data_IF_397463681353
#
_entry.id   IF_397463681353
#
_cell.length_a   1.000
_cell.length_b   1.000
_cell.length_c   1.000
_cell.angle_alpha   90.00
_cell.angle_beta   90.00
_cell.angle_gamma   90.00
#
_symmetry.space_group_name_H-M   'P 1'
#
loop_
_entity.id
_entity.type
_entity.pdbx_description
1 polymer ?
#
# COMPACT_ATOMS: atom_id res chain seq x y z
N UNK A 1 14.57 -16.39 -7.20
CA UNK A 1 14.44 -16.51 -5.77
C UNK A 1 14.00 -15.21 -5.25
N UNK A 2 13.09 -14.92 -4.72
CA UNK A 2 12.38 -14.11 -4.18
C UNK A 2 12.44 -13.68 -2.81
N UNK A 3 13.53 -12.96 -3.24
CA UNK A 3 13.54 -12.08 -1.59
C UNK A 3 12.68 -11.23 -1.11
N UNK A 4 12.04 -11.14 -0.18
CA UNK A 4 11.27 -9.82 0.99
C UNK A 4 12.30 -8.53 0.12
N UNK A 5 11.77 -7.27 -0.23
CA UNK A 5 12.20 -6.61 -0.46
C UNK A 5 12.88 -5.75 1.25
N UNK A 6 13.88 -6.18 1.21
CA UNK A 6 14.83 -5.58 2.48
C UNK A 6 15.19 -4.46 2.79
N UNK A 7 14.23 -3.25 2.05
CA UNK A 7 13.89 -2.14 2.12
C UNK A 7 12.40 -1.72 2.40
N UNK A 8 12.34 -0.41 3.04
CA UNK A 8 10.65 -0.28 3.00
C UNK A 8 9.93 0.29 1.88
N UNK A 9 8.79 0.21 2.27
CA UNK A 9 8.35 0.66 1.29
C UNK A 9 7.94 2.14 0.88
N UNK A 10 8.60 3.06 1.74
CA UNK A 10 9.06 4.33 1.47
C UNK A 10 10.37 4.63 0.90
N UNK A 11 11.53 3.80 1.25
CA UNK A 11 12.84 3.69 0.23
C UNK A 11 12.42 2.85 -0.85
N UNK A 12 11.52 2.12 -1.38
CA UNK A 12 11.67 1.10 -2.49
C UNK A 12 10.65 2.72 -3.73
N UNK A 13 9.87 2.87 -2.96
CA UNK A 13 9.10 4.37 -3.92
C UNK A 13 9.98 5.36 -4.48
N UNK A 14 11.03 5.65 -2.96
CA UNK A 14 11.98 7.14 -3.42
C UNK A 14 12.95 6.19 -4.68
N UNK A 15 13.37 4.89 -4.30
CA UNK A 15 14.39 4.24 -5.39
C UNK A 15 13.64 4.43 -6.59
N UNK A 16 12.60 3.69 -6.80
CA UNK A 16 11.83 3.39 -8.03
C UNK A 16 11.29 5.12 -8.73
N UNK A 17 11.12 5.71 -7.98
CA UNK A 17 10.72 7.38 -8.57
C UNK A 17 12.20 8.06 -9.24
N UNK A 18 13.19 7.72 -8.57
CA UNK A 18 14.90 7.94 -9.19
C UNK A 18 14.80 7.49 -10.63
N UNK A 19 14.45 6.14 -10.38
CA UNK A 19 14.87 5.33 -11.51
C UNK A 19 14.12 5.75 -12.72
N UNK A 20 12.79 6.38 -12.75
CA UNK A 20 12.17 6.76 -13.83
C UNK A 20 11.53 8.12 -13.53
N UNK A 21 12.37 8.76 -13.20
CA UNK A 21 12.09 10.83 -13.00
C UNK A 21 12.25 11.07 -14.38
N UNK A 22 12.81 10.63 -15.53
CA UNK A 22 12.78 11.21 -16.82
C UNK A 22 11.91 10.75 -17.94
N UNK A 23 10.68 9.70 -17.24
CA UNK A 23 9.97 8.91 -17.76
C UNK A 23 8.54 9.26 -17.94
N UNK A 24 8.20 10.30 -16.83
CA UNK A 24 7.10 11.13 -16.55
C UNK A 24 6.84 11.95 -17.61
N UNK A 25 5.68 11.94 -18.74
CA UNK A 25 5.12 12.41 -19.32
C UNK A 25 4.14 13.40 -18.99
N UNK A 26 3.64 14.72 -19.56
CA UNK A 26 3.15 15.44 -19.70
C UNK A 26 1.25 15.01 -19.55
N UNK A 27 0.35 14.90 -18.34
CA UNK A 27 -0.94 14.34 -18.59
C UNK A 27 -1.61 15.31 -19.77
N UNK A 28 -1.79 15.14 -20.85
CA UNK A 28 -2.81 15.65 -21.43
C UNK A 28 -4.07 14.99 -21.70
N UNK A 29 -5.25 15.94 -21.41
CA UNK A 29 -6.75 15.22 -21.82
C UNK A 29 -6.81 13.70 -21.06
N UNK A 30 -6.89 14.16 -19.20
CA UNK A 30 -6.83 12.80 -18.77
C UNK A 30 -8.31 12.00 -18.86
N UNK A 31 -8.52 11.05 -18.61
CA UNK A 31 -10.06 10.51 -18.62
C UNK A 31 -10.68 10.86 -17.53
N UNK A 32 -11.78 11.22 -17.86
CA UNK A 32 -13.09 11.28 -16.98
C UNK A 32 -12.77 10.71 -16.03
N UNK A 33 -12.47 9.04 -16.14
CA UNK A 33 -12.26 8.27 -15.20
C UNK A 33 -11.35 8.31 -14.24
N UNK A 34 -10.00 9.29 -14.36
CA UNK A 34 -9.26 9.31 -13.62
C UNK A 34 -9.70 9.63 -12.02
N UNK A 35 -9.15 8.55 -11.08
CA UNK A 35 -9.06 8.94 -9.28
C UNK A 35 -7.77 9.30 -9.46
N UNK A 36 -6.87 9.83 -8.23
CA UNK A 36 -5.65 9.74 -7.25
C UNK A 36 -6.30 9.48 -5.98
N UNK A 37 -5.24 8.98 -5.68
CA UNK A 37 -4.55 8.51 -4.42
C UNK A 37 -4.54 9.76 -3.38
N UNK A 38 -5.41 9.74 -2.64
CA UNK A 38 -5.66 10.71 -1.32
C UNK A 38 -4.78 10.04 -0.47
N UNK A 39 -3.64 10.13 -0.28
CA UNK A 39 -2.48 9.36 0.59
C UNK A 39 -2.80 10.22 2.21
N UNK A 40 -3.70 11.91 2.01
CA UNK A 40 -3.88 12.36 3.66
C UNK A 40 -5.42 12.00 4.24
N UNK A 41 -5.45 10.61 3.38
CA UNK A 41 -7.33 10.28 3.89
C UNK A 41 -6.75 9.07 4.66
N UNK A 42 -7.61 9.43 6.36
CA UNK A 42 -7.67 8.50 7.15
C UNK A 42 -8.63 7.03 6.94
N UNK A 43 -9.27 7.17 6.06
CA UNK A 43 -9.74 6.41 5.84
C UNK A 43 -9.34 4.74 5.05
N UNK A 44 -9.79 3.77 5.12
CA UNK A 44 -9.33 2.80 3.98
C UNK A 44 -8.98 3.14 2.73
N UNK A 45 -8.04 2.45 1.69
CA UNK A 45 -7.52 2.48 0.67
C UNK A 45 -8.40 2.36 -0.50
N UNK A 46 -9.28 2.04 -0.19
CA UNK A 46 -10.55 1.88 -1.73
C UNK A 46 -11.13 3.14 -0.99
N UNK A 47 -11.60 3.95 -0.16
CA UNK A 47 -12.35 5.40 0.08
C UNK A 47 -11.24 6.38 -0.17
N UNK A 48 -10.03 5.95 -0.68
CA UNK A 48 -9.09 6.97 -0.83
C UNK A 48 -8.88 7.75 -2.19
N UNK A 49 -9.93 6.99 -2.94
CA UNK A 49 -9.55 7.56 -4.46
C UNK A 49 -10.36 8.98 -5.10
N UNK A 50 -10.28 9.84 -5.00
CA UNK A 50 -10.57 10.95 -5.49
C UNK A 50 -10.36 11.72 -6.97
N UNK A 51 -11.33 12.19 -7.42
CA UNK A 51 -11.06 12.90 -9.08
C UNK A 51 -10.46 13.97 -9.29
N UNK A 52 -9.67 14.44 -8.24
CA UNK A 52 -8.93 15.67 -8.18
C UNK A 52 -7.62 15.80 -7.32
N UNK A 53 -6.46 15.72 -7.83
CA UNK A 53 -5.02 16.32 -7.26
C UNK A 53 -5.52 16.01 -6.02
N UNK A 54 -4.21 15.40 -5.08
CA UNK A 54 -4.32 15.66 -3.96
C UNK A 54 -3.60 17.09 -3.45
N UNK A 55 -4.01 17.87 -2.52
CA UNK A 55 -3.67 19.56 -2.62
C UNK A 55 -2.37 19.26 -1.51
N UNK A 56 -1.63 18.67 -1.33
CA UNK A 56 0.05 18.98 -0.45
C UNK A 56 0.90 18.01 -0.85
N UNK A 57 0.70 17.60 -2.16
CA UNK A 57 1.50 16.39 -2.53
C UNK A 57 2.41 16.90 -3.66
N UNK A 58 3.00 16.32 -3.56
CA UNK A 58 4.29 16.34 -5.49
C UNK A 58 4.29 15.31 -6.15
N UNK A 59 3.84 13.72 -5.57
CA UNK A 59 3.52 12.62 -5.76
C UNK A 59 2.61 11.26 -5.71
N UNK A 60 1.54 11.08 -6.20
CA UNK A 60 0.96 9.67 -5.78
C UNK A 60 0.42 8.96 -6.55
N UNK A 61 -0.22 8.15 -6.37
CA UNK A 61 -1.18 6.91 -7.83
C UNK A 61 -2.06 7.54 -7.97
N UNK A 62 -2.03 7.08 -9.34
CA UNK A 62 -3.57 7.37 -10.40
C UNK A 62 -4.18 6.04 -10.91
N UNK A 63 -4.96 5.97 -11.15
CA UNK A 63 -5.70 5.37 -11.93
C UNK A 63 -7.21 5.35 -12.49
N UNK A 64 -7.17 4.89 -13.66
CA UNK A 64 -7.56 5.22 -15.17
C UNK A 64 -9.02 3.87 -14.89
N UNK A 65 -8.46 2.48 -14.95
CA UNK A 65 -9.24 1.54 -14.53
C UNK A 65 -9.04 0.59 -13.06
N UNK A 66 -9.91 -0.30 -13.59
CA UNK A 66 -9.14 -1.44 -12.41
C UNK A 66 -7.58 -2.02 -12.89
N UNK A 67 -7.06 -1.96 -13.99
CA UNK A 67 -6.61 -2.47 -14.47
C UNK A 67 -5.39 -1.28 -14.96
N UNK A 68 -5.52 -0.27 -14.91
CA UNK A 68 -4.54 0.71 -15.22
C UNK A 68 -3.96 1.77 -14.06
N UNK A 69 -2.76 1.92 -13.91
CA UNK A 69 -2.74 2.63 -12.35
C UNK A 69 -1.00 3.04 -13.17
N UNK A 70 -0.94 4.10 -12.39
CA UNK A 70 0.57 4.80 -12.19
C UNK A 70 0.95 5.85 -11.58
N UNK A 71 2.07 6.42 -11.77
CA UNK A 71 2.54 7.61 -11.06
C UNK A 71 1.71 8.65 -10.92
N UNK A 72 1.44 9.56 -10.32
CA UNK A 72 1.31 11.16 -10.87
C UNK A 72 2.18 11.90 -9.74
N UNK A 73 2.73 12.76 -10.83
CA UNK A 73 3.64 14.30 -10.21
C UNK A 73 2.83 15.06 -10.61
N UNK A 74 2.84 16.71 -9.65
CA UNK A 74 2.55 18.04 -10.32
C UNK A 74 3.79 18.78 -9.73
N UNK A 75 4.39 19.48 -11.03
CA UNK A 75 5.42 20.05 -11.34
C UNK A 75 4.80 21.52 -11.69
N UNK A 76 5.95 23.01 -11.42
CA UNK A 76 4.80 24.08 -12.07
C UNK A 76 3.57 24.03 -12.77
N UNK A 77 2.46 23.46 -11.70
CA UNK A 77 1.03 23.39 -11.70
C UNK A 77 0.56 22.16 -12.94
N UNK A 78 1.75 21.38 -13.36
CA UNK A 78 1.70 20.55 -14.13
C UNK A 78 1.08 19.42 -13.99
N UNK A 79 0.32 18.43 -14.38
CA UNK A 79 0.13 17.01 -13.75
C UNK A 79 1.02 16.50 -15.07
N UNK A 80 1.94 15.20 -14.67
CA UNK A 80 2.76 14.63 -15.11
C UNK A 80 2.54 12.69 -14.57
N UNK A 81 2.53 11.82 -15.81
CA UNK A 81 2.11 10.78 -15.42
C UNK A 81 2.72 10.05 -15.77
N UNK A 82 3.34 8.46 -15.47
CA UNK A 82 3.90 7.33 -15.96
C UNK A 82 2.94 6.34 -15.64
N UNK A 83 2.38 5.60 -16.27
CA UNK A 83 1.92 4.15 -15.72
C UNK A 83 2.75 3.00 -15.34
N UNK A 84 2.82 2.63 -14.33
CA UNK A 84 2.79 1.29 -13.81
C UNK A 84 3.27 0.23 -15.06
N UNK A 85 4.50 -0.70 -14.69
CA UNK A 85 4.77 -1.58 -15.64
C UNK A 85 3.52 -2.65 -15.19
N UNK A 86 3.62 -3.48 -16.40
CA UNK A 86 2.08 -4.47 -16.02
C UNK A 86 3.07 -5.87 -14.95
N UNK A 87 3.58 -6.16 -14.86
CA UNK A 87 4.34 -6.50 -13.63
C UNK A 87 4.14 -5.99 -12.25
N UNK A 88 4.08 -4.81 -12.47
CA UNK A 88 3.60 -4.12 -10.88
C UNK A 88 1.91 -4.31 -10.52
N UNK A 89 1.42 -4.00 -11.48
CA UNK A 89 -0.27 -4.14 -11.42
C UNK A 89 -0.77 -5.35 -11.38
N UNK A 90 0.13 -6.79 -11.78
CA UNK A 90 -0.30 -8.05 -12.15
C UNK A 90 0.15 -8.58 -10.55
N UNK A 91 0.81 -8.32 -9.78
CA UNK A 91 1.58 -8.50 -8.27
C UNK A 91 0.82 -7.70 -7.59
N UNK A 92 -0.09 -6.90 -7.67
CA UNK A 92 -0.80 -5.69 -6.75
C UNK A 92 0.31 -5.13 -5.72
N UNK A 93 1.80 -4.99 -6.72
CA UNK A 93 2.67 -4.51 -5.99
C UNK A 93 1.90 -2.86 -5.99
N UNK A 94 1.30 -2.28 -6.45
CA UNK A 94 0.91 -0.95 -6.63
C UNK A 94 0.51 -0.44 -4.81
N UNK A 95 0.07 -1.14 -4.34
CA UNK A 95 -0.07 -1.57 -2.85
C UNK A 95 1.04 -0.94 -2.35
N UNK A 96 2.04 -1.48 -2.59
CA UNK A 96 3.49 -1.27 -1.85
C UNK A 96 3.87 0.29 -1.94
N UNK A 97 3.40 0.77 -3.75
CA UNK A 97 3.23 2.46 -3.38
C UNK A 97 2.33 3.45 -2.67
N UNK A 98 1.45 2.36 -2.74
CA UNK A 98 0.59 3.33 -1.96
C UNK A 98 0.75 3.62 -0.68
N UNK A 99 1.27 2.34 0.52
CA UNK A 99 1.75 2.69 1.65
C UNK A 99 3.14 2.86 1.98
N UNK A 100 3.95 3.21 1.02
CA UNK A 100 5.17 4.03 0.55
C UNK A 100 4.40 5.53 0.62
N UNK A 101 3.97 5.80 0.01
CA UNK A 101 3.32 7.47 -0.40
C UNK A 101 2.85 7.77 0.71
N UNK A 102 2.04 7.34 1.65
CA UNK A 102 1.28 7.59 3.06
C UNK A 102 2.66 7.36 4.09
N UNK A 103 3.29 6.48 3.69
CA UNK A 103 4.35 6.77 4.67
C UNK A 103 5.39 8.10 4.41
N UNK A 104 5.73 8.90 3.10
CA UNK A 104 6.28 9.84 2.97
C UNK A 104 5.22 10.97 3.04
N UNK A 105 4.49 11.06 2.96
CA UNK A 105 3.25 11.75 3.50
C UNK A 105 2.94 12.21 4.97
N UNK A 106 3.39 11.39 5.73
CA UNK A 106 3.85 11.58 7.41
C UNK A 106 2.07 11.16 7.76
N UNK A 107 1.73 10.16 6.89
CA UNK A 107 0.37 9.57 7.27
C UNK A 107 -0.18 7.93 7.37
N UNK A 108 1.04 7.18 7.65
CA UNK A 108 1.62 5.86 7.59
C UNK A 108 0.05 4.78 7.97
N UNK A 109 -0.33 3.99 7.36
CA UNK A 109 -1.44 3.01 7.58
C UNK A 109 -0.90 2.09 8.82
N UNK A 110 -2.14 2.17 9.27
CA UNK A 110 -2.26 1.46 10.72
C UNK A 110 -3.03 -0.06 10.62
N UNK A 111 -2.32 -1.40 11.21
CA UNK A 111 -2.90 -2.41 11.87
C UNK A 111 -3.13 -2.33 13.19
N UNK A 112 -4.12 -3.27 13.02
CA UNK A 112 -4.58 -4.00 14.97
C UNK A 112 -4.22 -5.08 14.98
N UNK A 113 -3.28 -5.77 15.91
CA UNK A 113 -2.81 -6.60 16.78
C UNK A 113 -3.55 -6.49 17.74
N UNK A 114 -4.32 -8.05 18.00
CA UNK A 114 -5.48 -7.64 19.29
C UNK A 114 -4.76 -9.29 19.98
N UNK A 115 -4.60 -9.00 21.52
CA UNK A 115 -3.92 -10.54 21.81
C UNK A 115 -4.95 -11.37 22.52
N UNK A 116 -5.09 -13.02 21.91
CA UNK A 116 -6.39 -13.42 22.47
C UNK A 116 -5.65 -14.98 22.97
N UNK A 117 -5.04 -14.75 24.34
CA UNK A 117 -3.94 -15.64 25.40
C UNK A 117 -2.71 -16.11 24.28
N UNK A 118 -3.15 -17.56 23.58
CA UNK A 118 -1.63 -18.01 22.82
C UNK A 118 -2.06 -17.52 21.33
N UNK A 119 -2.80 -16.94 21.10
CA UNK A 119 -3.16 -16.39 19.43
C UNK A 119 -3.14 -14.67 19.72
N UNK A 120 -3.20 -14.23 18.74
CA UNK A 120 -2.96 -12.95 17.87
C UNK A 120 -4.59 -12.85 17.09
N UNK A 121 -5.02 -11.78 17.03
CA UNK A 121 -6.09 -11.44 15.65
C UNK A 121 -4.96 -10.05 15.29
N UNK A 122 -5.76 -10.07 13.94
CA UNK A 122 -4.64 -9.35 12.91
C UNK A 122 -5.19 -8.55 12.06
N UNK A 123 -6.20 -7.01 11.60
CA UNK A 123 -6.92 -6.25 11.26
C UNK A 123 -5.37 -5.56 10.30
N UNK A 124 -5.49 -5.45 9.24
CA UNK A 124 -4.80 -4.91 8.29
C UNK A 124 -5.57 -3.47 7.80
N UNK A 125 -4.90 -2.34 7.40
CA UNK A 125 -5.94 -1.28 6.85
C UNK A 125 -6.61 -1.55 5.33
N UNK A 126 -5.68 -2.23 4.54
CA UNK A 126 -5.75 -3.12 3.18
C UNK A 126 -5.04 -3.97 2.82
N UNK A 127 -5.68 -4.74 1.71
CA UNK A 127 -4.71 -6.00 1.16
C UNK A 127 -3.08 -5.60 0.80
N UNK A 128 -2.67 -6.37 1.40
CA UNK A 128 -1.10 -6.44 1.11
C UNK A 128 -0.47 -6.57 0.00
N UNK A 129 0.28 -6.34 -0.70
CA UNK A 129 1.23 -7.03 -2.34
C UNK A 129 1.48 -8.25 -2.29
N UNK A 130 1.10 -9.10 -3.38
CA UNK A 130 0.81 -10.61 -3.18
C UNK A 130 1.77 -11.01 -2.50
N UNK A 131 3.27 -10.80 -2.78
CA UNK A 131 4.04 -11.48 -2.16
C UNK A 131 4.14 -11.52 -0.59
N UNK A 132 3.89 -10.04 -0.06
CA UNK A 132 3.36 -10.02 1.57
C UNK A 132 2.43 -11.12 2.30
N UNK A 133 1.18 -10.61 0.97
CA UNK A 133 0.00 -11.39 1.29
C UNK A 133 0.01 -13.27 1.39
N UNK A 134 1.21 -13.62 0.62
CA UNK A 134 1.32 -15.13 0.38
C UNK A 134 2.15 -15.40 1.78
N UNK A 135 2.94 -14.31 2.36
CA UNK A 135 4.03 -14.93 3.43
C UNK A 135 2.82 -14.92 4.48
N UNK A 136 2.28 -13.79 4.72
CA UNK A 136 0.97 -13.80 5.61
C UNK A 136 0.09 -15.05 5.58
N UNK A 137 -0.27 -15.18 4.55
CA UNK A 137 -1.09 -17.06 4.32
C UNK A 137 -0.41 -18.09 4.96
N UNK A 138 0.87 -18.18 5.15
CA UNK A 138 1.71 -19.40 5.31
C UNK A 138 2.06 -18.81 7.18
N UNK A 139 1.38 -18.17 7.96
CA UNK A 139 1.49 -17.49 9.20
C UNK A 139 0.56 -17.35 9.53
N UNK A 140 -0.78 -17.10 8.92
CA UNK A 140 -1.76 -16.80 10.06
C UNK A 140 -3.35 -17.31 8.69
N UNK A 141 -4.01 -17.47 9.62
CA UNK A 141 -5.59 -17.84 8.91
C UNK A 141 -6.14 -16.85 8.93
N UNK A 142 -7.16 -16.48 7.58
CA UNK A 142 -8.11 -15.63 7.44
C UNK A 142 -9.42 -16.04 8.42
N UNK A 143 -9.56 -14.82 9.23
CA UNK A 143 -10.85 -15.07 10.10
C UNK A 143 -12.13 -14.98 9.75
N UNK A 144 -12.87 -14.70 8.16
CA UNK A 144 -14.21 -14.55 7.92
C UNK A 144 -14.45 -16.08 6.71
N UNK A 145 -13.30 -16.18 5.58
CA UNK A 145 -13.49 -16.79 4.96
C UNK A 145 -12.22 -16.92 4.32
N UNK A 146 -11.88 -18.03 3.18
CA UNK A 146 -10.41 -18.52 2.43
C UNK A 146 -10.27 -16.72 1.76
N UNK A 147 -10.88 -15.74 1.13
CA UNK A 147 -11.15 -14.90 0.28
C UNK A 147 -10.42 -13.90 1.56
N UNK A 148 -10.93 -13.73 2.68
CA UNK A 148 -10.44 -12.76 3.49
C UNK A 148 -9.29 -12.33 3.49
N UNK A 149 -9.00 -11.13 3.25
CA UNK A 149 -7.92 -10.59 2.97
C UNK A 149 -7.22 -9.49 3.89
N UNK A 150 -8.04 -9.25 4.72
CA UNK A 150 -8.06 -8.15 5.73
C UNK A 150 -7.57 -8.35 7.13
N UNK A 151 -8.60 -10.04 8.02
CA UNK A 151 -8.77 -9.85 9.16
C UNK A 151 -8.30 -11.39 9.04
N UNK A 152 -6.92 -11.64 10.04
CA UNK A 152 -6.52 -12.78 10.11
C UNK A 152 -6.34 -13.20 11.85
N UNK A 153 -6.31 -14.18 12.04
CA UNK A 153 -5.87 -15.69 13.37
C UNK A 153 -4.26 -15.57 13.39
N UNK A 154 -3.39 -15.97 14.07
CA UNK A 154 -2.15 -16.25 14.29
C UNK A 154 -1.53 -16.71 15.60
N UNK A 155 -0.97 -17.62 15.75
CA UNK A 155 -0.01 -17.95 16.85
C UNK A 155 0.63 -16.75 17.45
N UNK A 156 0.70 -16.38 18.54
CA UNK A 156 1.88 -15.57 19.21
C UNK A 156 3.07 -15.75 18.82
N UNK A 157 3.68 -16.62 18.78
CA UNK A 157 5.26 -16.96 17.95
C UNK A 157 5.09 -16.68 17.35
N UNK A 158 4.58 -16.44 16.21
CA UNK A 158 5.09 -15.49 14.97
C UNK A 158 4.70 -14.34 14.15
N UNK A 159 4.50 -13.84 15.77
CA UNK A 159 3.93 -12.38 15.58
C UNK A 159 5.16 -11.54 15.39
N UNK A 160 6.63 -12.24 15.66
CA UNK A 160 7.91 -10.61 15.26
C UNK A 160 7.96 -11.05 13.92
N UNK A 161 7.53 -12.39 13.11
CA UNK A 161 7.54 -12.48 11.95
C UNK A 161 6.51 -11.37 10.85
N UNK A 162 4.94 -11.42 11.49
CA UNK A 162 4.39 -10.56 11.05
C UNK A 162 4.81 -9.02 11.20
N UNK A 163 4.88 -9.26 12.36
CA UNK A 163 5.34 -7.45 12.52
C UNK A 163 6.41 -6.85 11.27
N UNK A 164 7.18 -7.79 11.01
CA UNK A 164 8.56 -7.49 9.97
C UNK A 164 8.02 -7.42 8.87
N UNK A 165 7.26 -7.85 8.59
CA UNK A 165 6.09 -7.95 6.99
C UNK A 165 6.03 -6.34 7.15
N UNK A 166 5.04 -6.15 8.37
CA UNK A 166 4.16 -4.94 8.30
C UNK A 166 5.31 -3.44 8.36
N UNK A 167 6.17 -4.05 9.12
CA UNK A 167 7.67 -3.03 9.51
C UNK A 167 7.90 -2.55 7.89
N UNK A 168 8.16 -3.28 6.91
CA UNK A 168 8.91 -3.26 6.01
C UNK A 168 7.94 -2.49 5.04
N UNK A 169 6.34 -2.77 4.57
CA UNK A 169 5.00 -2.14 4.27
C UNK A 169 5.25 -0.40 4.96
N UNK A 170 6.17 0.33 5.98
CA UNK A 170 5.78 1.23 6.81
C UNK A 170 4.64 0.83 7.19
N UNK A 171 3.87 0.03 7.22
CA UNK A 171 2.70 0.17 8.22
C UNK A 171 2.98 0.15 9.86
N UNK A 172 2.45 0.93 10.92
CA UNK A 172 2.48 0.70 11.71
C UNK A 172 1.28 -0.17 12.61
N UNK A 173 1.81 -0.35 14.00
CA UNK A 173 0.67 -1.50 14.92
C UNK A 173 0.77 -1.13 15.83
N UNK A 174 -0.80 -1.53 16.09
CA UNK A 174 -1.60 -0.96 17.78
C UNK A 174 -1.90 -1.78 18.02
N UNK A 175 -1.35 -1.89 19.42
CA UNK A 175 -1.88 -3.31 20.16
C UNK A 175 -2.93 -2.67 20.87
N UNK A 176 -4.30 -3.70 20.94
CA UNK A 176 -5.14 -3.77 21.47
C UNK A 176 -5.19 -4.84 22.36
N UNK A 177 -5.78 -4.99 23.59
CA UNK A 177 -6.03 -6.52 24.68
C UNK A 177 -7.54 -6.30 24.60
N UNK A 178 -7.45 -7.53 24.20
CA UNK A 178 -9.01 -8.38 24.30
C UNK A 178 -9.91 -8.68 25.14
N UNK A 179 -10.52 -7.34 25.90
CA UNK A 179 -11.00 -7.88 27.27
C UNK A 179 -11.89 -8.94 27.34
#
# INVERSE_FOLDING_TARGET
MYSTPQISAKDYVIQYVQKVWNKFARSENPPETREYFDYNSRSAFWKSWKASYPKSGKLTVYKDSESDYGLARVDSCEIYTLAFPHAVIETNDVRRFMYGIRKIGKNPARATINSMGSMIQITLPSYLPDFEQNLLYMMAWPKKDILDRNEYFSIKELLPAIEKILTNLDITMTYGDSQ
#
